data_IF_166841673085
#
_entry.id   IF_166841673085
#
_cell.length_a   1.000
_cell.length_b   1.000
_cell.length_c   1.000
_cell.angle_alpha   90.00
_cell.angle_beta   90.00
_cell.angle_gamma   90.00
#
_symmetry.space_group_name_H-M   'P 1'
#
loop_
_entity.id
_entity.type
_entity.pdbx_description
1 polymer ?
#
# COMPACT_ATOMS: atom_id res chain seq x y z
N UNK A 1 2.59 8.87 -18.90
CA UNK A 1 2.49 8.29 -17.29
C UNK A 1 3.39 8.35 -16.47
N UNK A 2 2.41 8.79 -15.02
CA UNK A 2 3.91 9.30 -13.92
C UNK A 2 3.86 8.26 -13.20
N UNK A 3 4.62 7.74 -12.47
CA UNK A 3 4.60 6.65 -11.53
C UNK A 3 5.68 7.35 -10.17
N UNK A 4 4.98 7.19 -8.96
CA UNK A 4 5.31 7.84 -7.83
C UNK A 4 6.16 6.69 -6.63
N UNK A 5 6.93 6.28 -6.22
CA UNK A 5 6.42 5.30 -5.14
C UNK A 5 7.26 6.17 -3.71
N UNK A 6 6.37 5.49 -3.16
CA UNK A 6 6.52 5.62 -1.57
C UNK A 6 7.18 4.93 -1.07
N UNK A 7 8.30 5.65 -0.28
CA UNK A 7 9.21 4.57 0.72
C UNK A 7 8.36 3.59 1.81
N UNK A 8 8.72 2.38 1.76
CA UNK A 8 8.11 1.77 2.86
C UNK A 8 8.20 2.06 4.49
N UNK A 9 9.18 2.83 4.96
CA UNK A 9 9.89 2.98 6.30
C UNK A 9 9.71 4.73 6.21
N UNK A 10 9.05 5.60 5.31
CA UNK A 10 8.34 6.24 5.14
C UNK A 10 7.68 7.17 6.33
N UNK A 11 8.31 7.96 7.54
CA UNK A 11 7.36 8.19 8.86
C UNK A 11 6.02 9.23 8.39
N UNK A 12 4.82 8.66 8.96
CA UNK A 12 3.89 9.08 8.28
C UNK A 12 2.58 9.31 9.68
N UNK A 13 1.75 10.15 9.13
CA UNK A 13 0.88 10.22 10.21
C UNK A 13 -0.95 9.43 9.77
N UNK A 14 -1.01 8.13 10.13
CA UNK A 14 -1.94 7.20 9.84
C UNK A 14 -3.24 7.60 10.70
N UNK A 15 -4.12 7.93 9.49
CA UNK A 15 -5.33 8.55 10.04
C UNK A 15 -6.26 7.13 10.47
N UNK A 16 -7.56 7.34 12.11
CA UNK A 16 -7.88 6.67 12.14
C UNK A 16 -8.83 5.72 11.33
N UNK A 17 -8.96 4.33 11.34
CA UNK A 17 -9.66 3.56 9.94
C UNK A 17 -10.10 2.26 10.67
N UNK A 18 -11.07 2.08 9.82
CA UNK A 18 -12.10 0.69 9.52
C UNK A 18 -11.20 -0.36 9.19
N UNK A 19 -11.46 -1.06 10.01
CA UNK A 19 -10.69 -2.66 9.50
C UNK A 19 -11.74 -3.43 9.00
N UNK A 20 -11.30 -4.84 8.56
CA UNK A 20 -11.95 -5.58 7.55
C UNK A 20 -12.80 -6.43 8.89
N UNK A 21 -12.44 -6.74 10.17
CA UNK A 21 -13.02 -7.15 11.41
C UNK A 21 -14.18 -5.94 12.28
N UNK A 22 -14.39 -4.84 11.39
CA UNK A 22 -15.30 -4.31 12.06
C UNK A 22 -14.73 -3.17 13.46
N UNK A 23 -13.62 -3.71 13.72
CA UNK A 23 -12.83 -2.65 14.53
C UNK A 23 -11.90 -1.48 13.86
N UNK A 24 -12.32 -0.50 14.79
CA UNK A 24 -11.01 0.91 14.25
C UNK A 24 -10.02 0.71 15.18
N UNK A 25 -9.14 1.01 13.78
CA UNK A 25 -7.76 1.54 13.96
C UNK A 25 -7.42 2.69 14.49
N UNK A 26 -6.38 2.61 15.20
CA UNK A 26 -6.41 4.00 16.20
C UNK A 26 -5.54 5.25 15.52
N UNK A 27 -5.67 6.12 15.15
CA UNK A 27 -4.81 7.15 14.54
C UNK A 27 -3.28 7.13 15.42
N UNK A 28 -2.43 7.20 14.23
CA UNK A 28 -0.53 7.08 14.96
C UNK A 28 0.15 7.76 14.07
N UNK A 29 1.56 7.79 14.33
CA UNK A 29 2.26 8.40 13.81
C UNK A 29 2.89 6.80 13.41
N UNK A 30 3.71 6.47 12.63
CA UNK A 30 4.42 5.53 12.01
C UNK A 30 5.18 4.86 10.78
N UNK A 31 6.12 3.97 10.54
CA UNK A 31 6.06 3.52 9.03
C UNK A 31 5.10 3.34 8.64
N UNK A 32 5.11 4.02 6.77
CA UNK A 32 3.99 3.57 5.86
C UNK A 32 3.20 2.01 5.67
N UNK A 33 3.94 1.66 5.95
CA UNK A 33 4.30 -0.37 6.03
C UNK A 33 3.12 -0.44 7.21
N UNK A 34 3.17 -0.05 7.82
CA UNK A 34 2.34 -0.04 9.44
C UNK A 34 0.92 0.00 9.11
N UNK A 35 0.11 0.89 7.99
CA UNK A 35 -0.79 1.15 7.81
C UNK A 35 -1.54 -0.44 7.11
N UNK A 36 -0.87 -1.12 6.34
CA UNK A 36 -1.25 -1.92 5.53
C UNK A 36 -1.37 -3.46 6.45
N UNK A 37 -0.04 -3.41 7.24
CA UNK A 37 -0.18 -5.18 8.13
C UNK A 37 -1.10 -4.66 9.20
N UNK A 38 -1.56 -3.03 9.95
CA UNK A 38 -2.43 -3.18 10.80
C UNK A 38 -3.95 -3.34 10.60
N UNK A 39 -4.34 -2.73 9.31
CA UNK A 39 -5.42 -2.32 9.17
C UNK A 39 -5.83 -2.49 7.57
N UNK A 40 -4.99 -3.49 6.52
CA UNK A 40 -5.08 -3.54 5.08
C UNK A 40 -5.32 -2.18 4.06
N UNK A 41 -5.94 -2.78 2.91
CA UNK A 41 -5.81 -1.60 2.04
C UNK A 41 -6.56 -0.11 2.33
N UNK A 42 -8.00 -0.32 2.61
CA UNK A 42 -8.33 0.59 3.47
C UNK A 42 -7.57 1.37 4.08
N UNK A 43 -6.58 1.27 5.22
CA UNK A 43 -5.98 2.23 5.89
C UNK A 43 -4.94 2.76 5.00
N UNK A 44 -4.36 1.85 4.29
CA UNK A 44 -3.08 2.11 3.49
C UNK A 44 -3.41 3.39 2.50
N UNK A 45 -4.71 3.41 1.71
CA UNK A 45 -5.19 4.30 0.63
C UNK A 45 -5.46 5.52 1.12
N UNK A 46 -6.22 5.28 2.68
CA UNK A 46 -6.69 6.64 3.55
C UNK A 46 -5.19 7.48 3.96
N UNK A 47 -4.19 6.89 4.44
CA UNK A 47 -2.53 7.12 4.23
C UNK A 47 -2.30 7.86 3.35
N UNK A 48 -2.46 7.45 2.07
CA UNK A 48 -1.88 7.87 1.23
C UNK A 48 -2.59 8.97 0.62
N UNK A 49 -4.13 9.23 0.11
CA UNK A 49 -4.70 10.18 0.15
C UNK A 49 -4.93 11.29 1.55
N UNK A 50 -4.34 11.11 2.27
CA UNK A 50 -3.78 12.20 3.89
C UNK A 50 -2.61 12.76 3.40
N UNK A 51 -1.68 12.15 3.33
CA UNK A 51 -0.33 12.72 2.83
C UNK A 51 -0.61 12.99 1.50
N UNK A 52 -0.92 12.91 0.54
CA UNK A 52 -0.78 13.86 -0.95
C UNK A 52 -1.82 14.74 -1.53
N UNK A 53 -2.78 14.37 -0.54
CA UNK A 53 -4.01 15.38 -0.92
C UNK A 53 -4.87 14.61 -2.37
N UNK A 54 -4.60 13.72 -2.71
CA UNK A 54 -4.61 12.91 -3.84
C UNK A 54 -6.09 11.70 -3.96
N UNK A 55 -7.07 11.75 -4.45
CA UNK A 55 -8.14 10.48 -4.37
C UNK A 55 -7.35 9.32 -5.06
N UNK A 56 -7.39 7.90 -4.91
CA UNK A 56 -7.24 6.80 -5.06
C UNK A 56 -8.71 6.20 -5.58
N UNK A 57 -8.51 6.09 -6.96
CA UNK A 57 -9.93 5.87 -7.84
C UNK A 57 -9.68 3.80 -7.57
N UNK A 58 -8.71 3.71 -8.22
CA UNK A 58 -8.44 2.08 -8.17
C UNK A 58 -6.98 1.62 -7.38
N UNK A 59 -7.25 0.35 -6.75
CA UNK A 59 -6.06 -0.69 -6.62
C UNK A 59 -6.66 -1.40 -6.47
N UNK A 60 -4.91 -2.06 -6.42
CA UNK A 60 -4.60 -3.29 -6.71
C UNK A 60 -3.19 -4.52 -5.29
N UNK A 61 -3.57 -5.50 -4.72
CA UNK A 61 -2.63 -5.96 -3.97
C UNK A 61 -2.35 -7.43 -5.01
N UNK A 62 -0.86 -7.32 -5.03
CA UNK A 62 -0.42 -8.44 -5.40
C UNK A 62 0.81 -9.08 -4.62
N UNK A 63 0.68 -10.35 -4.22
CA UNK A 63 1.16 -11.10 -3.47
C UNK A 63 2.61 -11.50 -4.16
N UNK A 64 3.43 -12.38 -3.22
CA UNK A 64 4.73 -12.96 -4.45
C UNK A 64 4.57 -14.17 -5.26
N UNK A 65 3.51 -15.02 -4.85
CA UNK A 65 2.78 -15.58 -6.06
C UNK A 65 2.10 -15.11 -7.38
N UNK A 66 1.24 -13.85 -7.15
CA UNK A 66 0.86 -13.03 -7.98
C UNK A 66 1.90 -12.22 -9.08
N UNK A 67 3.14 -11.82 -8.27
CA UNK A 67 3.97 -11.31 -9.15
C UNK A 67 4.72 -12.52 -9.91
N UNK A 68 5.15 -13.83 -9.08
CA UNK A 68 5.70 -14.48 -10.40
C UNK A 68 4.85 -15.06 -11.54
N UNK A 69 3.40 -15.60 -11.12
CA UNK A 69 2.89 -15.59 -12.25
C UNK A 69 2.92 -14.72 -13.40
N UNK A 70 2.62 -12.85 -13.13
CA UNK A 70 2.79 -12.02 -14.43
C UNK A 70 4.37 -12.15 -14.52
N UNK A 71 5.44 -12.28 -14.19
CA UNK A 71 6.32 -12.19 -14.64
C UNK A 71 6.83 -14.25 -15.66
N UNK A 72 6.31 -15.33 -15.20
CA UNK A 72 6.47 -16.50 -16.23
C UNK A 72 5.06 -15.93 -16.99
N UNK A 73 3.81 -15.16 -17.11
CA UNK A 73 2.83 -14.80 -18.44
C UNK A 73 3.76 -13.86 -19.29
N UNK A 74 4.81 -13.41 -19.16
CA UNK A 74 5.61 -12.47 -20.14
C UNK A 74 6.75 -13.39 -20.67
N UNK A 75 7.18 -14.43 -20.61
CA UNK A 75 8.49 -14.70 -20.53
C UNK A 75 9.52 -14.36 -19.97
N UNK A 76 9.33 -14.05 -18.59
CA UNK A 76 10.31 -13.87 -17.47
C UNK A 76 10.97 -12.31 -17.92
N UNK A 77 11.87 -11.76 -17.02
CA UNK A 77 11.79 -10.05 -16.99
C UNK A 77 13.47 -10.19 -16.80
N UNK A 78 14.58 -9.24 -17.87
CA UNK A 78 16.28 -8.93 -17.87
C UNK A 78 16.59 -8.29 -16.86
N UNK A 79 16.85 -8.49 -15.64
CA UNK A 79 17.50 -7.38 -14.56
C UNK A 79 18.84 -7.00 -14.49
N UNK A 80 18.95 -6.53 -14.62
CA UNK A 80 20.52 -5.63 -14.31
C UNK A 80 21.11 -5.56 -12.68
N UNK A 81 22.58 -6.78 -12.83
CA UNK A 81 22.92 -6.69 -10.98
C UNK A 81 23.86 -5.47 -10.69
#
# INVERSE_FOLDING_TARGET
>A
ATAMSIPRDLMVDIPSCRRADGRSAPARTAQFNYAYSYGGTACTIRTVERMTRIRVDHHMVVDFQGFKRMVDAVDGVRICL
#
